data_IF_030939187863
#
_entry.id   IF_030939187863
#
_cell.length_a   1.000
_cell.length_b   1.000
_cell.length_c   1.000
_cell.angle_alpha   90.00
_cell.angle_beta   90.00
_cell.angle_gamma   90.00
#
_symmetry.space_group_name_H-M   'P 1'
#
loop_
_entity.id
_entity.type
_entity.pdbx_description
1 polymer ?
#
# COMPACT_ATOMS: atom_id res chain seq x y z
N UNK A 1 13.88 -20.03 26.07
CA UNK A 1 15.00 -20.82 24.94
C UNK A 1 14.82 -20.34 23.60
N UNK A 2 13.67 -20.26 22.81
CA UNK A 2 13.64 -20.33 21.72
C UNK A 2 13.78 -18.79 21.25
N UNK A 3 12.52 -18.21 22.11
CA UNK A 3 11.99 -16.67 21.72
C UNK A 3 13.58 -15.65 21.30
N UNK A 4 14.52 -16.00 22.41
CA UNK A 4 15.70 -15.22 22.93
C UNK A 4 16.56 -15.15 21.29
N UNK A 5 16.60 -16.57 20.99
CA UNK A 5 17.13 -16.90 19.68
C UNK A 5 17.08 -16.46 18.40
N UNK A 6 15.09 -16.06 18.28
CA UNK A 6 14.39 -15.69 17.26
C UNK A 6 14.62 -14.27 17.26
N UNK A 7 14.46 -13.41 18.15
CA UNK A 7 14.87 -11.98 18.76
C UNK A 7 16.09 -11.66 18.10
N UNK A 8 17.41 -11.94 18.45
CA UNK A 8 18.49 -12.26 18.25
C UNK A 8 18.54 -12.26 16.70
N UNK A 9 18.17 -13.05 16.05
CA UNK A 9 18.14 -13.40 14.18
C UNK A 9 17.92 -12.14 14.14
N UNK A 10 16.16 -11.54 14.49
CA UNK A 10 15.57 -10.43 13.71
C UNK A 10 16.49 -9.32 14.17
N UNK A 11 16.74 -9.05 15.07
CA UNK A 11 17.93 -7.91 15.63
C UNK A 11 19.18 -7.45 14.38
N UNK A 12 19.80 -8.84 14.08
CA UNK A 12 20.62 -8.68 13.30
C UNK A 12 20.86 -8.73 11.87
N UNK A 13 19.52 -9.06 10.84
CA UNK A 13 19.22 -8.39 10.07
C UNK A 13 18.69 -7.33 9.86
N UNK A 14 17.86 -6.69 10.40
CA UNK A 14 17.80 -5.41 10.73
C UNK A 14 18.88 -4.46 10.53
N UNK A 15 19.63 -5.11 11.55
CA UNK A 15 21.32 -4.29 11.41
C UNK A 15 22.09 -4.65 9.57
N UNK A 16 21.57 -5.48 9.28
CA UNK A 16 21.77 -5.94 7.88
C UNK A 16 20.85 -4.67 6.61
N UNK A 17 20.37 -3.48 7.37
CA UNK A 17 19.58 -3.24 6.42
C UNK A 17 18.39 -3.76 6.14
N UNK A 18 17.81 -5.06 6.19
CA UNK A 18 16.83 -5.32 5.71
C UNK A 18 15.59 -5.27 6.36
N UNK A 19 14.75 -4.75 5.18
CA UNK A 19 13.43 -4.34 5.87
C UNK A 19 12.17 -5.29 6.39
N UNK A 20 11.86 -5.07 7.51
CA UNK A 20 11.01 -6.22 8.52
C UNK A 20 9.54 -6.30 8.37
N UNK A 21 8.68 -6.48 8.06
CA UNK A 21 7.82 -6.47 7.61
C UNK A 21 7.22 -6.13 6.12
N UNK A 22 6.07 -5.65 6.07
CA UNK A 22 5.06 -5.33 4.72
C UNK A 22 6.00 -4.32 3.66
N UNK A 23 6.30 -4.40 2.79
CA UNK A 23 7.39 -3.54 1.89
C UNK A 23 6.12 -2.36 1.71
N UNK A 24 6.80 -1.10 1.51
CA UNK A 24 6.42 0.31 1.40
C UNK A 24 5.55 0.29 0.14
N UNK A 25 4.40 0.36 0.35
CA UNK A 25 3.08 0.55 -1.13
C UNK A 25 3.94 2.06 -2.12
N UNK A 26 4.51 1.24 -3.51
CA UNK A 26 4.87 2.53 -4.56
C UNK A 26 3.66 2.39 -5.38
N UNK A 27 4.07 3.58 -5.79
CA UNK A 27 2.96 3.81 -7.05
C UNK A 27 2.94 3.11 -8.39
N UNK A 28 3.94 2.39 -8.50
CA UNK A 28 4.18 1.02 -9.52
C UNK A 28 3.51 0.04 -8.52
N UNK A 29 3.04 -0.56 -7.46
CA UNK A 29 2.30 -1.38 -6.71
C UNK A 29 0.89 -0.84 -7.05
N UNK A 30 0.51 -0.06 -7.46
CA UNK A 30 -1.07 0.71 -7.19
C UNK A 30 -1.11 -0.08 -9.20
N UNK A 31 -2.55 -0.75 -8.94
CA UNK A 31 -3.43 -0.93 -10.09
C UNK A 31 -3.82 -0.41 -11.26
N UNK A 32 -3.12 -0.66 -12.15
CA UNK A 32 -3.05 1.09 -13.41
C UNK A 32 -4.60 1.12 -13.26
N UNK A 33 -5.48 0.32 -13.35
CA UNK A 33 -7.17 0.88 -13.24
C UNK A 33 -7.38 1.70 -12.24
N UNK A 34 -6.97 1.97 -11.06
CA UNK A 34 -7.33 3.33 -9.81
C UNK A 34 -6.85 4.15 -10.82
N UNK A 35 -5.62 4.34 -10.94
CA UNK A 35 -4.86 5.52 -11.77
C UNK A 35 -5.54 5.98 -12.85
N UNK A 36 -5.91 5.14 -13.87
CA UNK A 36 -6.63 5.58 -15.36
C UNK A 36 -8.54 6.47 -14.74
N UNK A 37 -9.35 5.32 -13.76
CA UNK A 37 -10.02 6.23 -12.85
C UNK A 37 -10.17 7.27 -12.35
N UNK A 38 -9.04 7.65 -12.08
CA UNK A 38 -9.05 8.51 -11.47
C UNK A 38 -8.28 9.93 -12.05
N UNK A 39 -8.07 9.68 -13.36
CA UNK A 39 -7.66 10.59 -14.26
C UNK A 39 -8.97 10.95 -15.04
N UNK A 40 -9.70 9.92 -15.01
CA UNK A 40 -11.14 10.11 -16.22
C UNK A 40 -12.28 10.54 -14.98
N UNK A 41 -11.91 10.83 -13.22
CA UNK A 41 -12.74 11.35 -12.03
C UNK A 41 -12.28 12.34 -12.03
N UNK A 42 -12.53 13.83 -12.66
CA UNK A 42 -12.69 14.87 -11.78
C UNK A 42 -13.89 14.99 -10.96
N UNK A 43 -13.69 14.26 -10.11
CA UNK A 43 -14.61 14.71 -8.96
C UNK A 43 -16.39 14.11 -9.05
N UNK A 44 -16.66 13.31 -10.62
CA UNK A 44 -17.95 12.82 -10.95
C UNK A 44 -18.60 11.74 -10.04
N UNK A 45 -17.57 10.60 -9.84
CA UNK A 45 -17.45 9.28 -8.96
C UNK A 45 -17.25 9.07 -7.27
N UNK A 46 -18.20 8.77 -6.78
CA UNK A 46 -18.21 8.48 -5.54
C UNK A 46 -17.35 7.66 -5.14
N UNK A 47 -16.54 8.21 -3.72
CA UNK A 47 -15.33 6.91 -2.99
C UNK A 47 -16.10 5.55 -3.29
N UNK A 48 -17.16 5.45 -3.03
CA UNK A 48 -17.95 3.85 -2.59
C UNK A 48 -17.91 3.68 -3.77
N UNK A 49 -18.13 4.28 -5.28
CA UNK A 49 -18.02 3.32 -6.45
C UNK A 49 -17.00 3.25 -6.95
N UNK A 50 -16.24 4.00 -6.64
CA UNK A 50 -14.73 4.22 -7.24
C UNK A 50 -14.13 2.79 -6.57
N UNK A 51 -13.94 2.61 -5.23
CA UNK A 51 -14.00 1.48 -4.97
C UNK A 51 -14.51 0.45 -5.46
N UNK A 52 -15.80 0.10 -5.87
CA UNK A 52 -16.39 -0.65 -6.32
C UNK A 52 -15.81 -1.25 -8.09
N UNK A 53 -15.77 -0.65 -8.65
CA UNK A 53 -14.96 -0.53 -10.17
C UNK A 53 -13.81 -0.81 -10.20
N UNK A 54 -12.29 -0.38 -9.68
CA UNK A 54 -11.52 -0.94 -9.37
C UNK A 54 -11.12 -2.40 -8.23
N UNK A 55 -12.59 -2.83 -7.94
CA UNK A 55 -12.10 -3.89 -7.02
C UNK A 55 -11.65 -4.12 -6.22
N UNK A 56 -11.19 -2.95 -5.52
CA UNK A 56 -10.38 -2.82 -4.14
C UNK A 56 -11.28 -2.12 -2.88
N UNK A 57 -11.14 -2.39 -1.41
CA UNK A 57 -11.56 -1.94 -0.57
C UNK A 57 -11.58 -0.78 -0.43
N UNK A 58 -12.70 0.33 -0.01
CA UNK A 58 -12.46 1.45 0.37
C UNK A 58 -11.15 1.90 1.26
N UNK A 59 -10.80 1.48 2.66
CA UNK A 59 -9.39 1.70 2.90
C UNK A 59 -8.74 1.61 1.98
N UNK A 60 -8.10 0.57 1.38
CA UNK A 60 -7.12 0.48 0.38
C UNK A 60 -7.11 1.52 -0.38
N UNK A 61 -8.41 2.00 -1.06
CA UNK A 61 -8.28 3.11 -1.94
C UNK A 61 -8.30 4.55 -1.49
N UNK A 62 -8.38 4.94 -0.13
CA UNK A 62 -7.86 6.06 0.04
C UNK A 62 -6.77 5.78 0.99
N UNK A 63 -6.15 4.49 0.95
CA UNK A 63 -4.35 4.71 0.88
C UNK A 63 -3.72 4.75 -0.52
N UNK A 64 -4.20 4.19 -1.60
CA UNK A 64 -3.72 4.34 -2.78
C UNK A 64 -3.87 5.80 -3.01
N UNK A 65 -4.73 6.35 -2.67
CA UNK A 65 -5.10 7.81 -3.28
C UNK A 65 -4.02 8.82 -2.60
N UNK A 66 -3.61 8.59 -1.16
CA UNK A 66 -2.71 9.11 -0.10
C UNK A 66 -1.30 8.62 -0.88
N UNK A 67 -1.04 7.43 -1.18
CA UNK A 67 0.27 7.40 -1.97
C UNK A 67 0.64 8.09 -3.18
N UNK A 68 -0.46 7.96 -4.03
CA UNK A 68 -0.52 9.04 -5.63
C UNK A 68 -0.26 10.89 -4.81
N UNK A 69 -0.91 10.92 -3.57
CA UNK A 69 -0.91 12.10 -3.48
C UNK A 69 0.46 12.68 -3.27
N UNK A 70 1.03 11.88 -2.12
CA UNK A 70 2.37 12.47 -1.39
C UNK A 70 3.75 11.80 -2.27
N UNK A 71 3.42 11.23 -2.99
CA UNK A 71 4.94 10.26 -3.99
C UNK A 71 4.72 11.15 -5.23
#
# INVERSE_FOLDING_TARGET
>A
MISVRVKSGVVNETAKGKIIGRPSLTIKDIPEKVIDTHKLDDGAISKTDYAKICGVSRPTLDKYLKVMREG
#
